data_IF_723654513392
#
_entry.id   IF_723654513392
#
_cell.length_a   1.000
_cell.length_b   1.000
_cell.length_c   1.000
_cell.angle_alpha   90.00
_cell.angle_beta   90.00
_cell.angle_gamma   90.00
#
_symmetry.space_group_name_H-M   'P 1'
#
loop_
_entity.id
_entity.type
_entity.pdbx_description
1 polymer ?
#
# COMPACT_ATOMS: atom_id res chain seq x y z
N UNK A 1 -6.92 -1.12 0.16
CA UNK A 1 -7.14 -0.86 -1.16
C UNK A 1 -7.77 -2.01 -2.31
N UNK A 2 -6.58 -2.57 -2.19
CA UNK A 2 -7.24 -4.15 -3.60
C UNK A 2 -8.29 -4.74 -3.23
N UNK A 3 -8.37 -5.02 -1.58
CA UNK A 3 -9.84 -5.73 -1.29
C UNK A 3 -10.77 -4.80 -1.41
N UNK A 4 -11.04 -3.66 -0.99
CA UNK A 4 -12.12 -2.73 -1.23
C UNK A 4 -12.57 -2.79 -2.48
N UNK A 5 -11.55 -2.25 -3.89
CA UNK A 5 -11.97 -2.29 -5.11
C UNK A 5 -12.04 -3.33 -5.72
N UNK A 6 -12.00 -4.89 -5.44
CA UNK A 6 -12.01 -6.02 -5.65
C UNK A 6 -13.61 -6.27 -5.13
N UNK A 7 -13.80 -6.09 -4.06
CA UNK A 7 -14.84 -6.09 -3.30
C UNK A 7 -16.30 -5.19 -3.87
N UNK A 8 -16.01 -3.95 -4.05
CA UNK A 8 -16.83 -3.07 -4.44
C UNK A 8 -17.44 -3.27 -6.13
N UNK A 9 -16.86 -4.35 -6.56
CA UNK A 9 -17.35 -4.97 -7.92
C UNK A 9 -17.75 -6.41 -7.67
N UNK A 10 -18.02 -6.70 -6.54
CA UNK A 10 -19.02 -7.61 -6.64
C UNK A 10 -20.41 -7.87 -6.03
N UNK A 11 -21.48 -8.47 -6.83
CA UNK A 11 -22.41 -8.13 -6.86
C UNK A 11 -23.64 -8.78 -5.83
N UNK A 12 -22.53 -9.56 -5.54
CA UNK A 12 -22.90 -10.25 -3.64
C UNK A 12 -22.66 -10.20 -2.34
N UNK A 13 -23.76 -9.20 -1.41
CA UNK A 13 -23.30 -8.65 0.08
C UNK A 13 -22.53 -9.75 1.36
N UNK A 14 -23.02 -10.92 0.59
CA UNK A 14 -22.84 -12.17 1.52
C UNK A 14 -20.94 -12.39 1.22
N UNK A 15 -20.76 -12.37 0.15
CA UNK A 15 -19.45 -12.55 -0.34
C UNK A 15 -18.20 -11.68 0.21
N UNK A 16 -18.68 -10.53 -0.07
CA UNK A 16 -18.11 -9.24 0.32
C UNK A 16 -18.31 -8.94 2.02
N UNK A 17 -19.06 -9.28 2.90
CA UNK A 17 -19.18 -9.06 4.02
C UNK A 17 -18.22 -10.26 4.64
N UNK A 18 -18.03 -11.49 3.73
CA UNK A 18 -16.88 -12.68 4.38
C UNK A 18 -15.92 -12.42 3.77
N UNK A 19 -15.60 -11.75 2.82
CA UNK A 19 -13.85 -11.29 2.31
C UNK A 19 -13.13 -10.63 3.09
N UNK A 20 -14.21 -9.37 3.59
CA UNK A 20 -14.41 -8.20 4.06
C UNK A 20 -13.33 -8.81 5.83
N UNK A 21 -14.64 -9.49 6.42
CA UNK A 21 -13.84 -10.41 7.47
C UNK A 21 -12.90 -10.80 7.66
N UNK A 22 -12.76 -11.60 6.65
CA UNK A 22 -11.17 -12.27 5.77
C UNK A 22 -10.03 -11.62 6.05
N UNK A 23 -9.61 -10.69 5.08
CA UNK A 23 -8.85 -9.61 5.01
C UNK A 23 -8.22 -8.85 6.54
N UNK A 24 -9.00 -8.62 7.04
CA UNK A 24 -9.23 -7.83 8.13
C UNK A 24 -8.16 -8.31 9.21
N UNK A 25 -9.13 -9.85 8.91
CA UNK A 25 -8.46 -10.70 10.04
C UNK A 25 -7.17 -11.32 10.05
N UNK A 26 -7.09 -11.10 8.64
CA UNK A 26 -5.20 -11.55 7.94
C UNK A 26 -4.36 -9.93 8.14
N UNK A 27 -4.81 -8.85 8.02
CA UNK A 27 -4.23 -7.73 8.28
C UNK A 27 -3.56 -7.52 9.50
N UNK A 28 -4.78 -7.71 10.70
CA UNK A 28 -4.55 -7.85 12.14
C UNK A 28 -3.36 -8.82 12.46
N UNK A 29 -2.84 -9.71 12.05
CA UNK A 29 -1.89 -11.01 11.93
C UNK A 29 -0.71 -10.41 11.71
N UNK A 30 -0.91 -9.81 10.60
CA UNK A 30 0.16 -9.25 9.56
C UNK A 30 0.47 -8.10 10.32
N UNK A 31 0.07 -7.47 10.79
CA UNK A 31 0.20 -5.71 11.61
C UNK A 31 1.27 -5.87 12.52
N UNK A 32 1.73 -7.04 13.38
CA UNK A 32 2.75 -6.52 14.02
C UNK A 32 4.27 -6.81 13.22
N UNK A 33 4.38 -7.87 12.22
CA UNK A 33 5.95 -8.11 11.23
C UNK A 33 5.77 -6.55 10.59
N UNK A 34 4.60 -6.41 9.95
CA UNK A 34 4.71 -4.95 9.06
C UNK A 34 5.19 -3.76 9.56
N UNK A 35 4.22 -3.54 10.92
CA UNK A 35 4.70 -2.46 12.19
C UNK A 35 6.84 -2.63 11.69
N UNK A 36 6.82 -3.59 12.51
CA UNK A 36 8.52 -3.91 13.13
C UNK A 36 9.54 -3.59 11.78
N UNK A 37 9.05 -4.00 10.91
CA UNK A 37 10.02 -3.37 9.73
C UNK A 37 9.65 -2.17 9.13
N UNK A 38 9.03 -2.01 8.98
CA UNK A 38 8.10 0.05 8.98
C UNK A 38 9.36 0.60 9.93
N UNK A 39 8.91 0.29 11.12
CA UNK A 39 10.06 0.89 12.00
C UNK A 39 11.59 0.95 12.02
N UNK A 40 12.16 -0.38 11.51
CA UNK A 40 13.19 -0.62 11.19
C UNK A 40 13.79 0.32 10.00
N UNK A 41 12.93 0.65 9.13
CA UNK A 41 13.45 1.08 8.16
C UNK A 41 12.64 2.83 7.74
N UNK A 42 13.21 3.85 8.41
CA UNK A 42 12.32 5.25 8.56
C UNK A 42 12.10 6.11 6.77
N UNK A 43 12.66 5.38 5.57
CA UNK A 43 12.33 5.60 4.61
C UNK A 43 11.38 4.65 4.06
N UNK A 44 10.71 4.29 4.75
CA UNK A 44 9.29 3.39 4.30
C UNK A 44 8.78 3.53 4.98
N UNK A 45 8.19 4.12 6.15
CA UNK A 45 8.00 4.62 6.83
C UNK A 45 7.06 5.89 6.82
N UNK A 46 7.64 6.95 5.88
CA UNK A 46 7.75 8.23 4.66
C UNK A 46 6.86 7.32 3.59
N UNK A 47 7.06 6.51 3.02
CA UNK A 47 6.54 6.15 1.65
C UNK A 47 5.15 5.68 2.09
N UNK A 48 4.80 4.85 2.90
CA UNK A 48 3.64 4.48 3.44
C UNK A 48 2.87 5.68 4.23
N UNK A 49 3.09 6.45 4.36
CA UNK A 49 2.54 7.66 4.84
C UNK A 49 1.66 8.59 3.70
N UNK A 50 3.01 8.41 2.26
CA UNK A 50 3.21 9.06 1.28
C UNK A 50 1.83 8.16 0.13
N UNK A 51 1.71 6.94 0.35
CA UNK A 51 0.38 5.94 -0.16
C UNK A 51 -0.56 6.48 0.57
N UNK A 52 -0.94 6.94 1.73
CA UNK A 52 -2.17 7.35 2.34
C UNK A 52 -2.46 8.27 1.91
N UNK A 53 -1.97 9.28 2.00
CA UNK A 53 -2.11 10.87 1.01
C UNK A 53 -2.47 10.33 -0.56
N UNK A 54 -1.77 9.75 -1.55
CA UNK A 54 -1.74 9.43 -2.73
C UNK A 54 -3.06 8.99 -2.84
N UNK A 55 -3.34 7.74 -1.84
CA UNK A 55 -4.85 7.23 -2.43
C UNK A 55 -6.15 8.22 -1.67
N UNK A 56 -5.73 8.75 -0.81
CA UNK A 56 -6.89 9.85 0.05
C UNK A 56 -7.32 10.23 -1.41
N UNK A 57 -6.17 11.50 -2.07
CA UNK A 57 -6.53 12.45 -2.91
C UNK A 57 -7.07 11.72 -4.33
N UNK A 58 -6.75 10.48 -4.75
CA UNK A 58 -7.37 9.19 -5.77
C UNK A 58 -8.58 9.19 -5.49
N UNK A 59 -9.30 9.08 -4.20
CA UNK A 59 -10.36 8.65 -4.00
C UNK A 59 -11.40 10.06 -4.08
N UNK A 60 -10.82 11.35 -3.33
CA UNK A 60 -11.58 12.39 -3.89
C UNK A 60 -11.13 12.92 -5.21
N UNK A 61 -10.57 12.59 -5.98
CA UNK A 61 -10.60 13.06 -7.16
C UNK A 61 -11.52 12.05 -8.25
N UNK A 62 -11.68 10.67 -7.80
CA UNK A 62 -12.70 9.98 -8.40
C UNK A 62 -14.21 10.39 -8.08
N UNK A 63 -14.28 10.49 -6.34
CA UNK A 63 -15.43 11.41 -5.82
C UNK A 63 -16.11 12.72 -6.80
N UNK A 64 -15.19 13.25 -7.48
CA UNK A 64 -15.23 14.70 -8.41
C UNK A 64 -15.35 14.08 -9.71
N UNK A 65 -16.07 13.14 -10.09
CA UNK A 65 -16.23 12.50 -11.67
C UNK A 65 -14.39 12.81 -12.04
N UNK A 66 -13.61 13.00 -11.55
CA UNK A 66 -11.69 12.97 -12.67
C UNK A 66 -11.33 11.37 -12.89
N UNK A 67 -11.59 10.56 -13.60
CA UNK A 67 -11.44 9.49 -14.11
C UNK A 67 -9.72 9.34 -14.19
N UNK A 68 -8.90 9.11 -12.71
CA UNK A 68 -7.98 8.96 -12.50
C UNK A 68 -7.23 7.84 -13.17
N UNK A 69 -6.57 6.61 -14.09
CA UNK A 69 -6.46 5.58 -14.27
C UNK A 69 -5.89 4.84 -13.41
N UNK A 70 -6.46 4.01 -12.35
CA UNK A 70 -5.75 3.02 -11.48
C UNK A 70 -4.87 2.42 -11.96
N UNK A 71 -4.38 2.18 -13.13
CA UNK A 71 -3.18 1.47 -13.13
C UNK A 71 -1.99 2.47 -13.08
N UNK A 72 -1.94 3.35 -13.24
CA UNK A 72 -1.13 4.57 -12.69
C UNK A 72 -0.92 4.92 -11.49
N UNK A 73 -1.48 4.60 -10.89
CA UNK A 73 -1.46 4.94 -9.05
C UNK A 73 -1.23 3.15 -8.74
N UNK A 74 -0.99 2.30 -9.14
CA UNK A 74 -0.27 1.39 -9.02
C UNK A 74 0.98 1.04 -9.58
N UNK A 75 1.12 1.21 -10.91
CA UNK A 75 2.18 1.78 -10.76
C UNK A 75 3.24 2.36 -10.42
N UNK A 76 2.96 3.74 -10.05
CA UNK A 76 3.47 4.46 -9.28
C UNK A 76 3.94 4.16 -7.67
N UNK A 77 2.99 3.44 -7.11
CA UNK A 77 3.07 2.48 -5.63
C UNK A 77 4.38 1.15 -5.99
N UNK A 78 4.16 0.48 -7.00
CA UNK A 78 5.53 -0.51 -7.17
C UNK A 78 6.51 -0.33 -7.78
N UNK A 79 6.81 0.65 -8.33
CA UNK A 79 7.86 1.65 -8.99
C UNK A 79 8.62 2.18 -7.74
N UNK A 80 8.00 2.95 -6.57
CA UNK A 80 8.16 3.74 -5.21
C UNK A 80 8.97 2.31 -4.50
N UNK A 81 8.18 1.12 -4.57
CA UNK A 81 8.48 0.40 -3.44
C UNK A 81 9.47 -0.56 -3.93
N UNK A 82 9.86 -0.46 -5.77
CA UNK A 82 11.14 -1.21 -6.27
C UNK A 82 12.26 -0.28 -5.88
N UNK A 83 12.37 1.36 -6.52
CA UNK A 83 13.13 1.96 -6.21
C UNK A 83 13.61 2.16 -4.07
N UNK A 84 12.88 1.80 -3.25
CA UNK A 84 13.04 1.91 -2.02
C UNK A 84 13.74 0.38 -1.59
N UNK A 85 13.70 -0.59 -2.38
CA UNK A 85 13.92 -1.68 -1.99
C UNK A 85 15.87 -1.48 -2.53
N UNK A 86 15.76 -1.18 -4.13
CA UNK A 86 17.36 -0.40 -4.03
C UNK A 86 17.93 0.57 -3.10
N UNK A 87 17.03 1.34 -2.60
CA UNK A 87 17.81 2.04 -1.51
C UNK A 87 18.36 1.78 -0.64
N UNK A 88 17.56 0.66 0.37
CA UNK A 88 17.84 -0.10 1.35
C UNK A 88 19.17 -0.66 1.10
N UNK A 89 19.02 -1.56 -0.24
CA UNK A 89 20.25 -2.40 -0.26
C UNK A 89 21.06 -1.15 -0.64
N UNK A 90 21.58 -0.31 -1.45
CA UNK A 90 22.53 0.34 -1.39
C UNK A 90 23.11 1.03 0.29
N UNK A 91 22.42 1.51 0.65
CA UNK A 91 22.16 2.20 2.35
C UNK A 91 23.34 1.15 3.21
N UNK A 92 23.07 -0.15 3.17
CA UNK A 92 23.78 -1.22 3.61
C UNK A 92 25.48 -1.52 3.25
N UNK A 93 25.15 -0.97 1.86
CA UNK A 93 26.75 -0.85 0.82
C UNK A 93 27.80 0.42 1.65
N UNK A 94 26.80 1.18 1.85
CA UNK A 94 27.77 2.74 2.11
C UNK A 94 28.11 2.23 3.69
N UNK A 95 27.43 1.89 4.49
CA UNK A 95 28.28 2.04 5.96
C UNK A 95 28.89 0.62 6.00
N UNK A 96 29.01 0.01 5.07
CA UNK A 96 30.46 -1.41 5.24
C UNK A 96 31.13 -0.65 4.15
N UNK A 97 31.58 0.54 4.61
CA UNK A 97 33.41 0.89 4.20
C UNK A 97 34.86 0.32 5.51
N UNK A 98 35.05 -0.70 5.53
CA UNK A 98 36.17 -0.64 6.10
C UNK A 98 36.98 0.88 6.94
#
# INVERSE_FOLDING_TARGET
DSVITAVGMADQIEVMVVAIILAVGVMMIAAKPIGDFVETHPTLKVLALSFLILVGVALIGESLDFHIPKGYIYFAMGFSVVVEMINIRMRKKLIRKP
#
